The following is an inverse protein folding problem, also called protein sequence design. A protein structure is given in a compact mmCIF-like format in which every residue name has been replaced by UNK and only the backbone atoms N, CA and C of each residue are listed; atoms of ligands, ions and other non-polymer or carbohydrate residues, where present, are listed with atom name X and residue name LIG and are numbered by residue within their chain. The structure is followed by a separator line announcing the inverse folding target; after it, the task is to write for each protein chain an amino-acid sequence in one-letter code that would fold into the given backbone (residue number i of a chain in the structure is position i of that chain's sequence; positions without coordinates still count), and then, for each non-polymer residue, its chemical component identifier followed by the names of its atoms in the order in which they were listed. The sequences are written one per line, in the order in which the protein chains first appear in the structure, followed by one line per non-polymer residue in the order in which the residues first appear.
data_IF_098592640307
#
_entry.id   IF_098592640307
#
_cell.length_a   1.000
_cell.length_b   1.000
_cell.length_c   1.000
_cell.angle_alpha   90.00
_cell.angle_beta   90.00
_cell.angle_gamma   90.00
#
_symmetry.space_group_name_H-M   'P 1'
#
loop_
_entity.id
_entity.type
_entity.pdbx_description
1 polymer ?
#
# COMPACT_ATOMS: atom_id res chain seq x y z
N UNK A 1 23.64 3.37 20.36
CA UNK A 1 23.18 1.88 20.97
C UNK A 1 21.55 1.61 20.02
N UNK A 2 21.59 0.56 19.74
CA UNK A 2 20.09 -0.67 19.50
C UNK A 2 19.18 0.09 20.42
N UNK A 3 18.12 0.26 20.12
CA UNK A 3 17.05 0.24 21.13
C UNK A 3 16.58 -0.78 21.35
N UNK A 4 16.01 -1.54 22.30
CA UNK A 4 15.72 -2.52 22.90
C UNK A 4 14.16 -2.88 22.41
N UNK A 5 13.18 -2.32 21.50
CA UNK A 5 12.38 -2.24 20.82
C UNK A 5 12.07 -0.76 19.70
N UNK A 6 11.59 -0.97 18.66
CA UNK A 6 11.20 0.24 17.46
C UNK A 6 10.67 1.21 18.31
N UNK A 7 11.25 2.52 18.17
CA UNK A 7 10.82 3.34 19.01
C UNK A 7 8.76 3.80 18.91
N UNK A 8 8.14 3.04 17.68
CA UNK A 8 6.75 2.56 17.84
C UNK A 8 6.13 1.79 18.94
N UNK A 9 6.84 1.36 18.96
CA UNK A 9 6.42 0.07 20.42
C UNK A 9 6.77 0.55 21.90
N UNK A 10 7.94 1.10 21.57
CA UNK A 10 8.14 1.68 23.10
C UNK A 10 6.81 3.19 23.13
N UNK A 11 6.46 3.81 22.44
CA UNK A 11 5.75 4.70 22.56
C UNK A 11 4.48 3.99 23.06
N UNK A 12 4.62 2.88 22.64
CA UNK A 12 2.47 2.11 22.33
C UNK A 12 2.95 1.54 23.53
N UNK A 13 3.48 1.30 24.35
CA UNK A 13 4.44 1.18 25.78
C UNK A 13 3.92 1.74 26.55
N UNK A 14 4.77 3.21 26.85
CA UNK A 14 3.97 4.10 27.25
C UNK A 14 2.48 4.31 27.67
N UNK A 15 2.20 4.64 26.58
CA UNK A 15 0.69 4.23 26.36
C UNK A 15 -0.75 3.67 27.04
N UNK A 16 0.45 2.24 27.04
CA UNK A 16 -0.38 1.53 28.04
C UNK A 16 0.03 1.65 29.86
N UNK A 17 1.11 1.98 29.82
CA UNK A 17 1.51 2.75 31.19
C UNK A 17 0.21 3.29 31.61
N UNK A 18 0.27 4.46 30.98
CA UNK A 18 -0.57 6.08 31.82
C UNK A 18 -1.92 5.13 32.10
N UNK A 19 -2.25 3.81 31.02
CA UNK A 19 -3.74 3.31 31.08
C UNK A 19 -3.52 2.99 32.40
N UNK A 20 -2.75 1.86 33.12
CA UNK A 20 -2.38 0.98 34.11
C UNK A 20 -2.08 1.74 35.40
N UNK A 21 -1.63 2.78 35.20
CA UNK A 21 -0.73 3.49 36.66
C UNK A 21 -1.34 4.78 36.40
N UNK A 22 -1.89 5.66 35.53
CA UNK A 22 -2.74 7.05 35.86
C UNK A 22 -1.66 8.16 35.88
N UNK A 23 -0.59 8.11 35.02
CA UNK A 23 0.89 8.96 35.36
C UNK A 23 0.30 9.63 33.97
N UNK A 24 0.88 11.08 34.02
CA UNK A 24 0.70 11.84 32.70
C UNK A 24 1.83 11.00 31.10
N UNK A 25 1.27 11.15 30.28
CA UNK A 25 2.05 10.66 29.00
C UNK A 25 3.27 10.89 28.65
N UNK A 26 3.67 12.27 29.19
CA UNK A 26 5.14 12.47 28.93
C UNK A 26 6.15 12.13 29.96
N UNK A 27 5.85 12.08 31.16
CA UNK A 27 6.42 11.13 32.16
C UNK A 27 6.53 9.42 32.44
N UNK A 28 5.40 8.93 31.26
CA UNK A 28 5.63 7.55 30.91
C UNK A 28 6.37 7.50 29.87
N UNK A 29 6.68 8.50 28.83
CA UNK A 29 7.86 8.36 27.64
C UNK A 29 8.85 8.48 28.30
N UNK A 30 9.47 9.59 29.31
CA UNK A 30 10.74 10.00 29.90
C UNK A 30 11.17 8.79 30.76
N UNK A 31 9.92 7.56 31.15
CA UNK A 31 10.74 6.68 32.12
C UNK A 31 11.07 5.63 31.25
N UNK A 32 10.20 5.53 29.75
CA UNK A 32 10.81 4.39 28.57
C UNK A 32 12.29 4.64 28.40
N UNK A 33 12.28 6.39 27.86
CA UNK A 33 13.56 6.88 27.05
C UNK A 33 14.75 6.59 28.48
N UNK A 34 14.24 6.57 29.17
CA UNK A 34 15.59 6.19 30.24
C UNK A 34 15.66 4.50 30.62
N UNK A 35 14.71 4.06 30.16
CA UNK A 35 15.36 2.43 30.03
C UNK A 35 16.12 2.38 28.68
N UNK A 36 15.78 3.06 28.05
CA UNK A 36 16.26 2.97 26.33
C UNK A 36 18.16 3.88 26.65
N UNK A 37 18.50 3.99 27.80
CA UNK A 37 19.83 5.29 28.44
C UNK A 37 19.41 6.52 27.53
N UNK A 38 18.34 6.80 27.69
CA UNK A 38 17.97 8.37 26.91
C UNK A 38 17.82 9.19 28.07
N UNK A 39 18.12 10.60 28.35
CA UNK A 39 17.56 11.20 28.89
C UNK A 39 16.38 11.86 29.30
N UNK A 40 15.40 11.92 28.22
CA UNK A 40 14.01 12.22 27.97
C UNK A 40 14.05 11.91 26.12
N UNK A 41 12.24 11.28 26.15
CA UNK A 41 12.15 10.91 24.76
C UNK A 41 12.00 11.91 23.76
N UNK A 42 11.72 13.26 23.72
CA UNK A 42 12.40 14.08 23.08
C UNK A 42 13.89 14.08 22.50
N UNK A 43 14.88 13.44 23.22
CA UNK A 43 16.23 13.67 23.14
C UNK A 43 15.86 12.22 21.98
N UNK A 44 15.30 10.86 22.49
CA UNK A 44 15.32 9.27 21.66
C UNK A 44 14.71 9.91 20.59
N UNK A 45 13.76 10.19 20.46
CA UNK A 45 12.67 10.63 19.35
C UNK A 45 13.37 11.39 18.23
N UNK A 46 14.23 12.39 18.88
CA UNK A 46 15.18 13.45 17.79
C UNK A 46 16.10 12.17 17.07
N UNK A 47 17.14 11.66 17.85
CA UNK A 47 17.82 10.73 17.45
C UNK A 47 17.15 9.18 16.41
N UNK A 48 16.04 9.49 16.75
CA UNK A 48 15.13 8.09 15.70
C UNK A 48 14.05 8.85 15.18
N UNK A 49 13.98 9.78 14.61
CA UNK A 49 13.08 10.68 14.01
C UNK A 49 12.84 9.62 12.35
N UNK A 50 13.55 9.15 12.18
CA UNK A 50 13.24 8.85 10.98
C UNK A 50 12.45 7.18 10.98
N UNK A 51 12.44 6.52 12.26
CA UNK A 51 11.20 5.71 12.74
C UNK A 51 9.89 5.63 12.89
N UNK A 52 9.70 7.00 13.09
CA UNK A 52 8.45 7.41 14.20
C UNK A 52 6.96 6.99 13.01
N UNK A 53 6.79 5.84 12.30
CA UNK A 53 5.39 5.51 11.99
C UNK A 53 5.17 4.43 12.47
N UNK A 54 4.24 4.83 13.14
CA UNK A 54 3.05 3.47 14.35
C UNK A 54 2.22 2.84 13.55
N UNK A 55 2.35 1.47 13.32
CA UNK A 55 1.81 0.34 11.96
C UNK A 55 0.39 0.36 12.94
N UNK A 56 0.41 0.72 14.11
CA UNK A 56 -1.02 0.29 14.89
C UNK A 56 -2.09 1.68 14.66
N UNK A 57 -1.24 3.12 14.61
CA UNK A 57 -2.30 4.00 13.91
C UNK A 57 -2.57 3.93 12.35
N UNK A 58 -1.84 3.27 11.31
CA UNK A 58 -1.68 3.39 10.32
C UNK A 58 -2.88 2.16 9.78
N UNK A 59 -3.30 0.95 10.90
CA UNK A 59 -4.40 -0.40 10.91
C UNK A 59 -5.49 0.26 11.45
N UNK A 60 -5.61 1.59 12.51
CA UNK A 60 -6.96 2.05 12.13
C UNK A 60 -6.65 3.09 11.42
N UNK A 61 -6.48 3.44 10.57
CA UNK A 61 -6.75 4.08 9.35
C UNK A 61 -7.71 3.30 8.28
N UNK A 62 -7.44 1.82 8.08
CA UNK A 62 -7.79 1.36 7.20
C UNK A 62 -9.78 0.66 8.06
N UNK A 63 -10.48 0.70 6.75
CA UNK A 63 -12.20 0.09 7.46
C UNK A 63 -12.27 -1.72 6.50
N UNK A 64 -12.52 -2.57 7.70
CA UNK A 64 -12.91 -3.77 7.08
C UNK A 64 -13.90 -3.73 5.35
N UNK A 65 -12.79 -4.48 4.39
CA UNK A 65 -13.63 -4.49 3.28
C UNK A 65 -12.52 -3.30 2.45
N UNK A 66 -11.71 -3.12 2.67
CA UNK A 66 -10.68 -1.67 2.08
C UNK A 66 -9.59 -2.04 1.25
N UNK A 67 -9.03 -1.62 0.06
CA UNK A 67 -7.57 -2.40 -0.30
C UNK A 67 -6.89 -0.83 -0.20
N UNK A 68 -5.49 -1.18 0.49
CA UNK A 68 -4.46 0.24 0.57
C UNK A 68 -3.15 -0.09 -0.27
N UNK A 69 -2.38 0.67 -0.52
CA UNK A 69 -1.26 0.61 -1.33
C UNK A 69 -0.24 0.80 -0.15
N UNK A 70 1.19 0.08 0.11
CA UNK A 70 2.03 0.75 0.53
C UNK A 70 3.20 0.32 -0.84
N UNK A 71 3.69 1.94 -1.10
CA UNK A 71 4.53 2.16 -2.33
C UNK A 71 5.58 2.99 -1.87
N UNK A 72 6.49 2.22 -2.17
CA UNK A 72 7.76 2.64 -2.08
C UNK A 72 9.19 2.06 -3.06
N UNK A 73 10.27 2.98 -3.14
CA UNK A 73 11.35 2.53 -3.78
C UNK A 73 11.87 0.94 -3.25
N UNK A 74 12.63 0.49 -4.30
CA UNK A 74 13.60 -0.73 -3.58
C UNK A 74 14.41 -0.03 -2.07
N UNK A 75 14.19 -1.01 -0.87
CA UNK A 75 14.75 -0.74 -0.33
C UNK A 75 14.65 0.69 0.77
N UNK A 76 13.42 1.04 0.33
CA UNK A 76 12.92 1.89 1.78
C UNK A 76 11.77 1.57 2.70
N UNK A 77 11.75 0.48 2.68
CA UNK A 77 11.39 -0.27 4.09
C UNK A 77 9.85 -0.62 3.54
N UNK A 78 9.11 -0.53 2.46
CA UNK A 78 7.72 -1.16 2.26
C UNK A 78 7.73 -2.50 2.48
N UNK A 79 8.16 -3.49 2.44
CA UNK A 79 8.17 -4.92 3.02
C UNK A 79 8.17 -4.74 4.82
N UNK A 80 9.15 -3.81 5.35
CA UNK A 80 9.24 -3.89 6.79
C UNK A 80 7.70 -3.11 7.29
N UNK A 81 7.34 -2.22 6.83
CA UNK A 81 6.28 -1.46 7.20
C UNK A 81 4.84 -2.48 6.78
N UNK A 82 4.79 -2.86 5.89
CA UNK A 82 3.92 -4.49 5.58
C UNK A 82 3.89 -5.30 6.46
N UNK A 83 4.86 -5.81 7.13
CA UNK A 83 4.77 -6.81 8.04
C UNK A 83 4.73 -6.30 9.52
N UNK A 84 5.09 -5.23 9.54
CA UNK A 84 4.82 -4.41 10.89
C UNK A 84 3.49 -4.32 11.10
N UNK A 85 2.27 -3.67 9.99
CA UNK A 85 1.01 -3.60 9.64
C UNK A 85 0.28 -5.09 10.26
N UNK A 86 0.84 -5.95 9.58
CA UNK A 86 0.36 -7.70 9.33
C UNK A 86 0.93 -8.22 10.84
N UNK A 87 1.42 -7.91 11.66
CA UNK A 87 1.92 -7.72 13.33
C UNK A 87 1.17 -7.08 13.63
N UNK A 88 0.75 -6.15 13.79
CA UNK A 88 -0.07 -5.13 14.50
C UNK A 88 -1.72 -5.88 14.40
N UNK A 89 -2.02 -6.00 13.30
CA UNK A 89 -2.95 -6.48 13.15
C UNK A 89 -3.48 -8.46 14.10
N UNK A 90 -2.31 -9.27 13.83
CA UNK A 90 -2.56 -10.02 14.84
C UNK A 90 -2.28 -9.65 16.14
N UNK A 91 -1.49 -8.83 16.51
CA UNK A 91 -1.55 -8.70 18.33
C UNK A 91 -2.36 -7.84 18.67
N UNK A 92 -3.14 -7.10 17.85
CA UNK A 92 -4.82 -6.69 18.03
C UNK A 92 -5.48 -7.97 17.68
N UNK A 93 -5.69 -9.44 17.66
CA UNK A 93 -6.52 -10.29 17.49
C UNK A 93 -7.24 -10.72 16.45
N UNK A 94 -6.94 -9.96 15.00
CA UNK A 94 -7.32 -10.25 13.43
C UNK A 94 -6.51 -11.21 13.10
N UNK A 95 -6.58 -12.09 12.26
CA UNK A 95 -6.36 -12.79 11.55
C UNK A 95 -5.26 -11.86 10.52
N UNK A 96 -4.31 -12.63 10.51
CA UNK A 96 -2.95 -11.49 9.04
C UNK A 96 -2.64 -12.56 8.54
N UNK A 97 -2.63 -12.64 7.14
CA UNK A 97 -1.87 -13.03 5.93
C UNK A 97 -0.86 -12.29 4.95
N UNK A 98 0.09 -13.33 4.83
CA UNK A 98 1.23 -12.56 3.98
C UNK A 98 1.43 -13.31 3.10
N UNK A 99 0.78 -12.80 2.02
CA UNK A 99 1.67 -13.54 0.36
C UNK A 99 2.22 -12.82 -0.42
N UNK A 100 3.41 -13.74 -0.49
CA UNK A 100 4.66 -13.21 -1.10
C UNK A 100 5.30 -14.01 -2.14
N UNK A 101 5.52 -13.47 -3.23
CA UNK A 101 6.08 -14.50 -4.17
C UNK A 101 7.45 -14.21 -4.58
N UNK A 102 7.93 -13.13 -3.84
CA UNK A 102 9.38 -12.58 -3.79
C UNK A 102 10.39 -13.03 -2.46
N UNK A 103 9.67 -13.88 -1.45
CA UNK A 103 10.59 -14.33 -0.86
C UNK A 103 10.55 -15.81 -0.29
N UNK A 104 11.05 -16.80 0.26
CA UNK A 104 10.68 -17.61 0.90
C UNK A 104 10.40 -17.62 2.68
N UNK A 105 9.52 -18.65 3.01
CA UNK A 105 9.21 -18.56 4.67
C UNK A 105 10.44 -18.14 5.45
N UNK A 106 11.61 -18.76 4.95
CA UNK A 106 13.07 -18.04 5.78
C UNK A 106 13.36 -16.86 5.94
N UNK A 107 13.17 -16.01 4.22
CA UNK A 107 13.21 -14.76 4.31
C UNK A 107 12.28 -13.99 5.41
N UNK A 108 11.08 -14.23 5.38
CA UNK A 108 9.92 -13.79 6.17
C UNK A 108 10.18 -13.76 7.45
N UNK A 109 10.60 -14.67 8.02
CA UNK A 109 11.13 -15.36 9.58
C UNK A 109 12.35 -14.10 9.41
N UNK A 110 13.01 -13.84 9.18
CA UNK A 110 14.78 -13.23 9.49
C UNK A 110 13.67 -11.79 9.08
N UNK A 111 13.14 -11.50 8.19
CA UNK A 111 12.64 -10.49 8.49
C UNK A 111 11.58 -9.70 9.90
N UNK A 112 10.82 -10.95 10.25
CA UNK A 112 10.19 -10.72 11.21
C UNK A 112 11.03 -10.40 12.89
N UNK A 113 11.86 -11.67 12.42
CA UNK A 113 12.67 -11.46 13.34
C UNK A 113 13.51 -9.98 13.99
N UNK A 114 13.92 -9.17 12.37
CA UNK A 114 14.54 -7.88 12.67
C UNK A 114 13.35 -6.78 12.74
N UNK A 115 11.89 -7.03 12.61
CA UNK A 115 11.46 -5.94 13.43
C UNK A 115 10.84 -6.18 14.77
N UNK A 116 11.47 -7.43 15.73
CA UNK A 116 11.41 -7.61 16.77
C UNK A 116 10.17 -8.90 17.11
N UNK A 117 9.32 -8.98 16.01
CA UNK A 117 8.07 -9.97 15.99
C UNK A 117 8.78 -11.14 15.98
N UNK A 118 7.83 -12.46 16.92
CA UNK A 118 8.09 -13.87 16.93
C UNK A 118 6.70 -14.31 16.56
N UNK A 119 6.57 -14.83 15.13
CA UNK A 119 5.46 -15.99 15.25
C UNK A 119 4.94 -16.63 16.33
N UNK A 120 5.87 -17.14 16.84
CA UNK A 120 5.08 -18.66 17.86
C UNK A 120 4.52 -17.49 18.97
N UNK A 121 4.32 -16.20 19.13
CA UNK A 121 3.58 -15.64 19.55
C UNK A 121 2.21 -15.31 19.18
N UNK A 122 1.90 -15.59 17.80
CA UNK A 122 0.65 -15.15 17.34
C UNK A 122 -0.01 -16.32 16.97
N UNK A 123 0.27 -17.35 17.43
CA UNK A 123 -0.11 -18.53 16.94
C UNK A 123 -1.44 -18.81 16.32
N UNK A 124 -1.68 -19.34 15.12
CA UNK A 124 -2.99 -19.13 14.00
C UNK A 124 -3.68 -17.92 13.88
N UNK A 125 -2.42 -16.49 14.49
CA UNK A 125 -2.90 -15.29 13.68
C UNK A 125 -2.28 -14.71 12.39
N UNK A 126 -1.17 -15.31 12.62
CA UNK A 126 0.00 -14.70 11.29
C UNK A 126 -0.04 -16.12 10.37
N UNK A 127 -0.55 -16.30 8.88
CA UNK A 127 -0.15 -17.09 8.07
C UNK A 127 0.51 -16.53 7.16
N UNK A 128 1.59 -17.11 6.45
CA UNK A 128 2.73 -16.58 5.40
C UNK A 128 2.43 -18.18 4.22
N UNK A 129 2.00 -17.36 3.07
CA UNK A 129 2.20 -18.30 2.02
C UNK A 129 3.16 -17.56 1.34
N UNK A 130 4.40 -18.01 0.90
CA UNK A 130 5.08 -17.90 -0.09
C UNK A 130 5.27 -19.19 -1.58
N UNK A 131 3.75 -19.54 -1.55
CA UNK A 131 3.50 -20.07 -2.94
C UNK A 131 3.96 -19.38 -4.20
N UNK A 132 4.49 -20.55 -5.10
CA UNK A 132 4.96 -19.79 -6.46
C UNK A 132 3.31 -19.77 -7.17
N UNK A 133 2.41 -20.15 -6.72
CA UNK A 133 0.86 -19.93 -7.28
C UNK A 133 0.15 -18.93 -6.68
N UNK A 134 0.64 -17.94 -6.08
CA UNK A 134 0.09 -17.04 -6.06
C UNK A 134 -0.71 -16.21 -6.82
N UNK A 135 -2.34 -15.81 -6.88
CA UNK A 135 -2.84 -15.30 -7.72
C UNK A 135 -4.21 -15.07 -7.21
N UNK A 136 -5.11 -13.80 -7.65
CA UNK A 136 -6.59 -13.18 -7.17
C UNK A 136 -7.71 -14.81 -6.83
N UNK A 137 -7.44 -15.63 -7.45
CA UNK A 137 -8.18 -16.93 -6.95
C UNK A 137 -7.35 -17.34 -5.66
N UNK A 138 -6.23 -17.95 -5.90
CA UNK A 138 -5.35 -18.54 -4.71
C UNK A 138 -5.68 -17.82 -3.30
N UNK A 139 -5.35 -16.50 -3.27
CA UNK A 139 -5.85 -15.71 -1.88
C UNK A 139 -6.81 -15.42 -1.65
N UNK A 140 -8.69 -15.40 -2.44
CA UNK A 140 -9.70 -15.93 -2.33
C UNK A 140 -10.08 -17.18 -1.93
N UNK A 141 -9.03 -17.80 -1.91
CA UNK A 141 -9.44 -19.67 -1.61
C UNK A 141 -8.38 -19.67 -0.27
N UNK A 142 -7.52 -18.99 -0.05
CA UNK A 142 -6.74 -18.82 1.37
C UNK A 142 -7.25 -18.03 2.26
N UNK A 143 -8.32 -17.16 1.87
CA UNK A 143 -9.24 -16.31 2.78
C UNK A 143 -10.53 -16.47 2.84
N UNK A 144 -10.92 -18.12 2.19
CA UNK A 144 -12.41 -17.78 1.77
C UNK A 144 -13.03 -18.29 3.67
N UNK A 145 -12.46 -18.20 4.51
CA UNK A 145 -12.96 -18.68 6.08
C UNK A 145 -12.55 -17.52 6.70
N UNK A 146 -11.95 -16.81 6.45
CA UNK A 146 -10.87 -15.63 7.51
C UNK A 146 -12.35 -14.67 7.59
N UNK A 147 -12.32 -14.35 9.48
CA UNK A 147 -13.24 -13.71 9.93
C UNK A 147 -13.05 -12.26 8.97
N UNK A 148 -14.26 -11.34 9.05
CA UNK A 148 -14.19 -10.01 9.17
C UNK A 148 -13.12 -9.07 10.10
N UNK A 149 -12.93 -8.25 9.20
CA UNK A 149 -11.80 -7.47 10.37
C UNK A 149 -10.00 -8.04 9.87
N UNK A 150 -10.10 -9.49 9.03
CA UNK A 150 -9.09 -10.40 9.02
C UNK A 150 -7.96 -8.87 7.79
N UNK A 151 -6.70 -8.87 8.05
CA UNK A 151 -5.51 -8.90 7.06
C UNK A 151 -5.02 -9.31 6.06
N UNK A 152 -5.16 -8.82 4.74
CA UNK A 152 -4.11 -9.77 4.13
C UNK A 152 -2.88 -8.93 3.53
N UNK A 153 -2.12 -9.21 3.23
CA UNK A 153 -0.74 -8.07 2.67
C UNK A 153 -0.27 -8.85 1.72
N UNK A 154 -0.19 -8.04 0.60
CA UNK A 154 0.47 -8.96 -0.71
C UNK A 154 1.85 -8.21 -1.17
N UNK A 155 2.67 -8.83 -0.87
CA UNK A 155 3.72 -8.69 -1.32
C UNK A 155 4.62 -9.35 -2.81
N UNK A 156 4.60 -8.58 -3.91
CA UNK A 156 4.07 -6.90 -4.36
C UNK A 156 3.18 -7.21 -5.06
N UNK A 157 1.97 -6.36 -5.47
CA UNK A 157 0.81 -5.87 -6.18
C UNK A 157 1.36 -6.57 -7.65
N UNK A 158 2.85 -5.53 -8.75
CA UNK A 158 3.41 -6.48 -9.83
C UNK A 158 4.05 -7.71 -10.10
N UNK A 159 3.86 -8.29 -9.08
CA UNK A 159 3.71 -9.83 -8.82
C UNK A 159 2.96 -10.92 -9.77
N UNK A 160 1.60 -10.65 -9.30
CA UNK A 160 0.01 -10.89 -9.63
C UNK A 160 0.01 -11.23 -10.80
N UNK A 161 0.92 -9.83 -11.81
CA UNK A 161 1.10 -9.61 -13.18
C UNK A 161 2.24 -10.72 -14.01
N UNK A 162 2.93 -11.56 -13.31
CA UNK A 162 4.05 -12.10 -13.97
C UNK A 162 3.46 -13.58 -14.63
N UNK A 163 2.51 -14.15 -14.01
CA UNK A 163 1.89 -15.43 -14.63
C UNK A 163 1.19 -15.53 -16.46
N UNK A 164 1.53 -15.70 -17.17
CA UNK A 164 0.90 -15.11 -18.73
C UNK A 164 -0.57 -16.31 -18.51
N UNK A 165 -0.45 -17.36 -17.68
CA UNK A 165 -1.92 -18.34 -17.40
C UNK A 165 -2.70 -17.81 -16.17
N UNK A 166 -2.46 -16.36 -15.55
CA UNK A 166 -3.84 -15.95 -14.36
C UNK A 166 -4.35 -14.66 -15.13
N UNK A 167 -5.24 -14.19 -14.62
CA UNK A 167 -5.99 -13.18 -15.23
C UNK A 167 -5.23 -12.01 -15.36
N UNK A 168 -5.36 -11.05 -16.37
CA UNK A 168 -4.93 -9.85 -16.10
C UNK A 168 -4.91 -9.16 -14.63
N UNK A 169 -3.97 -8.26 -14.35
CA UNK A 169 -3.71 -7.27 -12.77
C UNK A 169 -5.41 -6.66 -13.05
N UNK A 170 -5.59 -5.99 -13.48
CA UNK A 170 -7.29 -5.44 -13.26
C UNK A 170 -7.84 -6.02 -13.15
N UNK A 171 -8.56 -7.28 -13.69
CA UNK A 171 -9.46 -7.99 -13.39
C UNK A 171 -8.26 -8.84 -11.77
N UNK A 172 -7.87 -8.88 -11.69
CA UNK A 172 -7.34 -9.99 -10.03
C UNK A 172 -7.37 -8.75 -9.45
N UNK A 173 -7.26 -7.66 -9.03
CA UNK A 173 -7.13 -7.01 -8.31
C UNK A 173 -8.60 -6.51 -8.45
N UNK A 174 -9.83 -6.20 -9.79
CA UNK A 174 -11.35 -6.42 -9.16
C UNK A 174 -11.88 -7.50 -8.37
N UNK A 175 -11.49 -8.47 -8.29
CA UNK A 175 -12.07 -9.72 -8.08
C UNK A 175 -12.14 -9.55 -6.26
N UNK A 176 -10.44 -9.19 -6.24
CA UNK A 176 -9.74 -8.66 -4.81
C UNK A 176 -10.57 -7.58 -3.96
N UNK A 177 -11.14 -6.77 -4.73
CA UNK A 177 -12.17 -5.68 -4.07
C UNK A 177 -13.22 -6.09 -3.88
N UNK A 178 -13.83 -6.81 -4.73
CA UNK A 178 -15.36 -7.40 -4.43
C UNK A 178 -15.14 -8.71 -3.12
N UNK A 179 -14.22 -9.10 -2.94
CA UNK A 179 -14.40 -10.19 -1.81
C UNK A 179 -13.69 -8.90 -0.55
N UNK A 180 -12.64 -8.24 -0.68
CA UNK A 180 -12.31 -8.01 0.34
C UNK A 180 -14.02 -6.91 0.54
N UNK A 181 -14.43 -6.17 0.13
CA UNK A 181 -16.02 -5.59 0.99
C UNK A 181 -17.23 -6.55 1.21
N UNK A 182 -16.99 -7.95 -0.02
CA UNK A 182 -18.25 -8.83 0.04
C UNK A 182 -17.97 -9.13 2.16
N UNK A 183 -16.54 -10.00 2.53
CA UNK A 183 -16.29 -10.29 3.46
C UNK A 183 -15.51 -9.58 4.74
N UNK A 184 -15.35 -8.50 4.11
CA UNK A 184 -15.01 -7.35 5.40
C UNK A 184 -13.59 -7.63 5.63
N UNK A 185 -12.74 -8.45 4.68
CA UNK A 185 -11.30 -8.21 4.93
C UNK A 185 -10.35 -7.32 4.23
N UNK A 186 -9.50 -6.69 5.27
CA UNK A 186 -8.77 -5.75 4.87
C UNK A 186 -7.75 -6.10 3.57
N UNK A 187 -7.44 -5.65 2.82
CA UNK A 187 -6.38 -6.32 1.40
C UNK A 187 -5.32 -4.85 1.56
N UNK A 188 -3.68 -4.99 1.97
CA UNK A 188 -2.92 -4.34 1.94
C UNK A 188 -1.80 -4.75 0.32
N UNK A 189 -2.04 -4.12 -0.75
CA UNK A 189 -1.07 -4.55 -1.34
C UNK A 189 0.35 -3.16 -1.16
N UNK A 190 1.80 -4.45 -1.43
CA UNK A 190 3.17 -3.68 -1.24
C UNK A 190 3.21 -3.52 -3.18
N UNK A 191 4.01 -2.37 -3.31
CA UNK A 191 4.37 -1.87 -4.49
C UNK A 191 5.52 -0.68 -5.07
N UNK A 192 6.14 -1.21 -5.95
CA UNK A 192 7.29 -0.58 -6.53
C UNK A 192 6.91 0.76 -7.02
N UNK A 193 7.53 1.66 -6.57
CA UNK A 193 7.62 3.33 -7.21
C UNK A 193 9.34 3.04 -8.77
N UNK A 194 8.51 3.70 -9.88
CA UNK A 194 9.48 3.59 -10.93
C UNK A 194 10.76 4.52 -10.74
N UNK A 195 11.37 3.98 -11.78
CA UNK A 195 12.63 4.65 -11.22
C UNK A 195 12.70 5.96 -11.55
N UNK A 196 12.43 6.10 -12.47
CA UNK A 196 11.94 7.74 -12.83
C UNK A 196 12.03 8.83 -11.76
N UNK A 197 11.45 8.42 -10.71
CA UNK A 197 11.13 9.44 -9.97
C UNK A 197 12.82 9.76 -9.61
N UNK A 198 13.33 9.03 -9.55
CA UNK A 198 15.31 9.17 -8.75
C UNK A 198 15.37 10.86 -9.44
N UNK A 199 15.43 10.57 -10.50
CA UNK A 199 15.54 12.11 -11.20
C UNK A 199 15.15 13.13 -10.94
N UNK A 200 14.02 12.96 -10.57
CA UNK A 200 12.90 14.08 -10.30
C UNK A 200 13.23 14.91 -8.80
N UNK A 201 14.27 14.41 -8.21
CA UNK A 201 14.40 15.17 -7.05
C UNK A 201 13.35 15.66 -6.19
N UNK A 202 12.28 15.06 -6.26
CA UNK A 202 11.28 15.28 -5.53
C UNK A 202 11.46 14.58 -3.96
N UNK A 203 10.95 15.64 -2.74
CA UNK A 203 10.94 15.38 -1.64
C UNK A 203 10.23 13.55 -1.55
N UNK A 204 8.75 13.04 -2.18
CA UNK A 204 8.32 11.99 -1.74
C UNK A 204 7.76 11.84 -2.92
N UNK A 205 7.23 10.21 -3.77
CA UNK A 205 6.63 9.65 -4.69
C UNK A 205 4.93 9.89 -4.11
N UNK A 206 3.89 9.65 -5.60
CA UNK A 206 2.64 10.10 -5.53
C UNK A 206 2.13 9.15 -6.01
N UNK A 207 1.35 9.06 -6.40
CA UNK A 207 0.29 8.40 -7.54
C UNK A 207 0.67 7.56 -8.95
N UNK A 208 1.34 8.77 -9.49
CA UNK A 208 1.69 8.63 -11.28
C UNK A 208 2.85 8.04 -10.74
N UNK A 209 3.83 8.17 -9.87
CA UNK A 209 4.96 7.12 -9.25
C UNK A 209 5.07 6.05 -9.46
N UNK A 210 4.01 5.20 -9.29
CA UNK A 210 3.73 4.06 -9.09
C UNK A 210 3.75 3.53 -10.61
N UNK A 211 4.62 1.88 -10.28
CA UNK A 211 5.12 1.06 -11.16
C UNK A 211 4.14 0.05 -11.76
N UNK A 212 3.16 -0.03 -12.93
CA UNK A 212 2.42 -0.31 -13.54
C UNK A 212 2.81 -0.86 -14.68
N UNK A 213 3.27 -2.83 -14.54
CA UNK A 213 3.29 -3.08 -15.51
C UNK A 213 1.94 -3.27 -17.00
N UNK A 214 1.15 -3.09 -16.15
CA UNK A 214 -0.14 -2.75 -16.98
C UNK A 214 -0.99 -2.33 -16.43
N UNK A 215 -2.14 -1.44 -17.19
CA UNK A 215 -3.05 -0.84 -16.67
C UNK A 215 -4.17 -1.21 -15.41
N UNK A 216 -4.16 -0.03 -14.35
CA UNK A 216 -4.71 -0.89 -13.25
C UNK A 216 -5.44 0.73 -12.52
N UNK A 217 -6.43 0.44 -12.35
CA UNK A 217 -7.50 1.67 -11.90
C UNK A 217 -7.06 1.54 -10.76
N UNK A 218 -6.81 2.54 -10.11
CA UNK A 218 -6.05 2.88 -8.32
C UNK A 218 -7.25 3.34 -8.04
N UNK A 219 -8.54 3.73 -8.69
CA UNK A 219 -9.73 4.11 -7.73
C UNK A 219 -10.55 2.94 -6.47
N UNK A 220 -9.65 1.87 -6.57
CA UNK A 220 -10.10 0.03 -6.75
C UNK A 220 -9.39 0.60 -4.97
N UNK A 221 -8.35 1.45 -4.62
CA UNK A 221 -7.42 1.60 -3.61
C UNK A 221 -8.24 2.74 -2.95
N UNK A 222 -8.58 2.78 -1.80
CA UNK A 222 -9.37 3.62 -0.42
C UNK A 222 -8.22 4.41 -0.43
N UNK A 223 -7.32 3.95 0.10
CA UNK A 223 -5.79 4.51 0.30
C UNK A 223 -4.67 4.49 0.45
N UNK A 224 -3.56 5.07 -0.10
CA UNK A 224 -1.76 4.85 -0.18
C UNK A 224 -0.99 5.56 0.66
N UNK A 225 -0.10 4.74 0.88
CA UNK A 225 1.26 5.21 2.00
C UNK A 225 2.44 5.56 1.19
N UNK A 226 3.32 6.24 0.59
CA UNK A 226 4.36 6.67 -0.06
C UNK A 226 5.52 6.24 0.81
N UNK A 227 6.25 6.01 0.96
CA UNK A 227 7.24 5.73 1.79
C UNK A 227 8.91 6.18 1.14
N UNK A 228 9.10 7.21 1.66
CA UNK A 228 10.64 7.90 1.18
C UNK A 228 11.50 8.36 2.36
N UNK A 229 12.96 7.59 1.95
CA UNK A 229 13.52 8.22 3.23
C UNK A 229 13.15 8.50 4.95
N UNK A 230 12.24 7.06 5.00
CA UNK A 230 11.84 7.04 6.20
C UNK A 230 10.13 7.91 6.69
N UNK A 231 10.44 8.69 5.40
CA UNK A 231 8.94 9.96 5.99
C UNK A 231 7.86 9.12 5.12
N UNK A 232 6.68 8.89 5.37
CA UNK A 232 5.75 8.47 5.13
C UNK A 232 4.49 9.94 4.65
N UNK A 233 3.76 9.63 3.08
CA UNK A 233 2.82 10.43 2.69
C UNK A 233 1.76 9.43 2.66
N UNK A 234 0.00 9.88 3.44
CA UNK A 234 -0.93 9.39 3.17
C UNK A 234 -1.79 10.22 2.07
N UNK A 235 -2.17 9.23 1.17
CA UNK A 235 -3.10 9.70 0.30
C UNK A 235 -4.46 8.90 0.24
N UNK A 236 -6.18 9.39 0.76
CA UNK A 236 -7.22 9.47 0.99
C UNK A 236 -7.76 9.77 -0.90
N UNK A 237 -8.25 8.50 -1.48
CA UNK A 237 -9.16 8.31 -2.45
C UNK A 237 -7.84 8.63 -3.63
N UNK A 238 -6.95 7.50 -4.08
CA UNK A 238 -5.81 7.48 -4.83
C UNK A 238 -6.37 7.91 -6.64
N UNK A 239 -7.72 8.15 -7.01
CA UNK A 239 -8.40 8.30 -8.17
C UNK A 239 -8.00 9.52 -9.17
N UNK A 240 -7.52 10.39 -8.15
CA UNK A 240 -6.79 11.99 -9.08
C UNK A 240 -5.28 12.02 -9.34
N UNK A 241 -4.46 12.00 -10.20
CA UNK A 241 -3.42 12.78 -10.64
C UNK A 241 -3.75 14.08 -10.54
N UNK A 242 -3.17 15.06 -9.48
CA UNK A 242 -3.29 16.22 -10.03
C UNK A 242 -2.47 16.45 -10.92
N UNK A 243 -3.32 17.38 -12.19
CA UNK A 243 -2.74 17.28 -13.41
C UNK A 243 -2.17 18.96 -12.96
N UNK A 244 -0.87 19.26 -12.96
CA UNK A 244 -0.01 20.27 -12.57
C UNK A 244 -0.29 20.76 -13.80
N UNK A 245 -0.65 22.06 -13.70
CA UNK A 245 -1.15 22.70 -15.51
C UNK A 245 0.06 22.93 -16.39
N UNK A 246 -0.30 21.83 -17.46
CA UNK A 246 0.79 22.32 -18.94
C UNK A 246 0.38 24.25 -18.90
N UNK A 247 0.91 24.67 -18.68
CA UNK A 247 0.91 26.07 -18.89
C UNK A 247 1.40 25.93 -20.84
N UNK A 248 0.63 26.32 -21.48
CA UNK A 248 0.20 26.00 -22.95
C UNK A 248 1.26 27.70 -23.39
N UNK A 249 2.23 28.10 -23.63
CA UNK A 249 2.83 29.00 -23.66
C UNK A 249 2.45 29.25 -25.49
N UNK A 250 1.28 29.66 -26.20
CA UNK A 250 1.18 29.05 -27.09
C UNK A 250 -0.23 29.99 -27.63
N UNK A 251 -0.08 31.25 -27.19
CA UNK A 251 -0.68 32.57 -27.85
C UNK A 251 -0.14 33.89 -27.38
N UNK A 252 0.73 34.65 -28.04
CA UNK A 252 1.19 36.13 -28.48
C UNK A 252 0.14 36.20 -29.85
N UNK A 253 -1.22 36.66 -29.74
CA UNK A 253 -1.53 37.46 -30.87
C UNK A 253 -1.03 38.76 -31.50
N UNK A 254 -0.28 38.80 -32.12
CA UNK A 254 -0.33 40.50 -32.72
C UNK A 254 0.07 40.18 -34.57
N UNK A 255 -0.29 40.73 -34.97
CA UNK A 255 0.25 40.66 -36.94
C UNK A 255 -1.50 40.24 -37.92
N UNK A 256 -2.38 41.19 -37.79
CA UNK A 256 -2.74 41.20 -39.17
C UNK A 256 -2.40 40.85 -40.13
N UNK A 257 -2.81 39.63 -41.10
CA UNK A 257 -3.53 40.40 -42.83
C UNK A 257 -4.55 39.43 -43.01
N UNK A 258 -5.36 40.13 -43.95
CA UNK A 258 -6.11 39.16 -45.26
C UNK A 258 -5.97 38.26 -46.21
N UNK A 259 -6.52 37.58 -46.62
CA UNK A 259 -7.32 36.82 -47.28
C UNK A 259 -8.02 35.24 -47.16
N UNK A 260 -9.29 35.43 -47.15
CA UNK A 260 -9.97 34.25 -47.66
C UNK A 260 -9.66 32.73 -48.22
N UNK A 261 -10.68 31.94 -48.16
CA UNK A 261 -11.24 31.09 -49.09
C UNK A 261 -12.04 29.74 -48.51
N UNK A 262 -13.21 29.56 -48.76
CA UNK A 262 -14.05 28.02 -48.56
C UNK A 262 -13.70 27.41 -48.36
N UNK A 263 -14.82 26.33 -47.53
CA UNK A 263 -15.39 24.92 -47.83
C UNK A 263 -15.77 24.27 -46.55
N UNK A 264 -16.38 24.21 -45.57
CA UNK A 264 -17.85 23.62 -46.24
C UNK A 264 -17.57 22.26 -46.46
N UNK A 265 -18.30 21.60 -45.70
CA UNK A 265 -19.59 20.36 -45.91
C UNK A 265 -19.40 19.77 -44.21
N UNK A 266 -21.16 19.37 -44.72
CA UNK A 266 -21.84 19.14 -43.77
C UNK A 266 -22.19 17.23 -43.41
N UNK A 267 -22.58 16.88 -42.57
CA UNK A 267 -23.32 15.82 -41.79
C UNK A 267 -23.70 15.13 -42.78
N UNK A 268 -24.45 13.98 -42.14
CA UNK A 268 -24.25 12.60 -41.97
C UNK A 268 -25.24 10.86 -42.19
N UNK A 269 -25.08 10.22 -41.69
CA UNK A 269 -26.69 9.47 -41.77
C UNK A 269 -25.48 7.36 -42.46
N UNK A 270 -26.41 6.69 -41.44
CA UNK A 270 -27.04 5.76 -40.56
C UNK A 270 -27.09 4.33 -40.94
N UNK A 271 -27.38 3.46 -39.85
CA UNK A 271 -27.49 2.13 -39.84
C UNK A 271 -27.03 1.33 -40.69
N UNK A 272 -26.14 0.16 -40.37
CA UNK A 272 -27.01 -1.23 -39.59
C UNK A 272 -27.54 -2.20 -40.06
N UNK A 273 -27.66 -3.51 -39.66
CA UNK A 273 -26.99 -4.88 -40.03
C UNK A 273 -27.43 -6.18 -40.87
N UNK A 274 -26.70 -6.95 -41.11
CA UNK A 274 -27.04 -8.41 -41.55
C UNK A 274 -26.63 -9.24 -41.13
N UNK A 275 -26.77 -10.71 -40.97
CA UNK A 275 -26.47 -11.95 -39.99
C UNK A 275 -26.46 -13.09 -41.44
N UNK A 276 -25.64 -13.39 -41.06
CA UNK A 276 -26.12 -15.43 -41.39
C UNK A 276 -25.19 -16.18 -40.87
N UNK A 277 -25.01 -17.05 -40.00
CA UNK A 277 -25.76 -18.18 -40.24
C UNK A 277 -24.35 -19.41 -40.96
N UNK A 278 -23.78 -19.89 -40.39
CA UNK A 278 -24.05 -21.76 -39.95
C UNK A 278 -23.14 -22.06 -40.62
N UNK A 279 -22.59 -23.85 -40.85
CA UNK A 279 -22.44 -24.36 -39.82
C UNK A 279 -20.90 -25.79 -40.17
N UNK A 280 -20.97 -26.22 -38.93
CA UNK A 280 -20.40 -27.60 -38.84
C UNK A 280 -19.84 -28.66 -40.00
N UNK A 281 -18.81 -29.32 -40.13
CA UNK A 281 -17.76 -30.36 -39.95
C UNK A 281 -16.74 -30.24 -39.56
#
# INVERSE_FOLDING_TARGET
MPLSAPIYRLKRAAKTQVRDRTIPLHVALDQIAAKEGYSSWSLLAARHADASIDPGDLLAQLRPGELALIAARPRQGKTRLALQIAVASAEAGQSAHLFSLDYTPADVQAKLEAIGADPRRLPGRFIVDCSDDISAGHVLQALADAPRGSLAVIDYLQLLDQKRSTPTLQDQVSDLARFASARGVIIVFVCQIERAFEAVNAPLPGPADIRLPNPLDLSLFSRAWFLHRGVLRSHDDIAQPRRFGWIDHSASTTGSNLVGCHQVWRHPFRHCPLRWAAASE
#
